data_IF_878476463525
#
_entry.id   IF_878476463525
#
_cell.length_a   1.000
_cell.length_b   1.000
_cell.length_c   1.000
_cell.angle_alpha   90.00
_cell.angle_beta   90.00
_cell.angle_gamma   90.00
#
_symmetry.space_group_name_H-M   'P 1'
#
loop_
_entity.id
_entity.type
_entity.pdbx_description
1 polymer ?
#
# COMPACT_ATOMS: atom_id res chain seq x y z
N UNK A 1 -10.34 -7.94 -17.27
CA UNK A 1 -9.04 -6.90 -17.24
C UNK A 1 -8.40 -7.35 -18.02
N UNK A 2 -7.00 -6.74 -18.43
CA UNK A 2 -6.02 -6.64 -19.49
C UNK A 2 -5.52 -7.55 -19.80
N UNK A 3 -5.42 -8.81 -18.65
CA UNK A 3 -4.63 -10.16 -19.01
C UNK A 3 -6.03 -11.12 -19.87
N UNK A 4 -7.06 -11.25 -19.08
CA UNK A 4 -8.20 -11.67 -19.64
C UNK A 4 -8.63 -11.56 -21.25
N UNK A 5 -8.10 -9.86 -21.81
CA UNK A 5 -8.77 -9.72 -23.14
C UNK A 5 -7.36 -9.76 -23.94
N UNK A 6 -5.93 -10.18 -23.35
CA UNK A 6 -4.83 -10.55 -23.94
C UNK A 6 -5.42 -11.87 -24.28
N UNK A 7 -5.01 -12.99 -23.66
CA UNK A 7 -6.29 -14.22 -23.60
C UNK A 7 -7.01 -14.64 -24.48
N UNK A 8 -8.09 -13.85 -25.07
CA UNK A 8 -9.05 -13.42 -25.56
C UNK A 8 -8.03 -13.28 -26.92
N UNK A 9 -6.64 -13.00 -27.60
CA UNK A 9 -6.75 -12.19 -28.48
C UNK A 9 -6.95 -10.84 -28.86
N UNK A 10 -6.78 -9.87 -28.28
CA UNK A 10 -7.16 -8.95 -27.63
C UNK A 10 -5.97 -8.34 -27.77
N UNK A 11 -5.30 -7.04 -29.02
CA UNK A 11 -4.05 -6.14 -28.74
C UNK A 11 -4.35 -4.87 -28.67
N UNK A 12 -3.73 -4.12 -27.28
CA UNK A 12 -3.85 -2.32 -27.40
C UNK A 12 -3.81 -1.77 -28.82
N UNK A 13 -4.32 -1.42 -29.41
CA UNK A 13 -3.85 -0.40 -29.90
C UNK A 13 -3.85 0.69 -29.64
N UNK A 14 -3.19 2.10 -30.72
CA UNK A 14 -2.36 2.90 -30.49
C UNK A 14 -3.19 4.19 -29.37
N UNK A 15 -4.50 4.21 -29.64
CA UNK A 15 -5.61 4.49 -28.66
C UNK A 15 -6.05 3.84 -26.83
N UNK A 16 -6.00 2.77 -27.44
CA UNK A 16 -5.89 1.88 -26.06
C UNK A 16 -4.53 2.11 -25.00
N UNK A 17 -5.38 2.66 -23.77
CA UNK A 17 -4.26 2.82 -23.10
C UNK A 17 -4.26 1.64 -21.91
N UNK A 18 -4.42 0.32 -21.90
CA UNK A 18 -4.45 -0.17 -20.57
C UNK A 18 -3.18 0.07 -19.74
N UNK A 19 -2.24 0.44 -19.82
CA UNK A 19 -1.52 1.03 -18.97
C UNK A 19 -1.74 1.68 -17.92
N UNK A 20 -2.78 3.65 -18.65
CA UNK A 20 -3.16 3.85 -17.92
C UNK A 20 -4.58 4.08 -17.04
N UNK A 21 -5.20 2.41 -17.24
CA UNK A 21 -5.94 2.35 -16.61
C UNK A 21 -5.78 2.20 -14.84
N UNK A 22 -6.46 2.11 -13.70
CA UNK A 22 -6.75 2.12 -12.43
C UNK A 22 -6.79 0.83 -12.58
N UNK A 23 -5.46 -0.06 -11.98
CA UNK A 23 -5.04 -1.09 -11.46
C UNK A 23 -5.92 -2.40 -11.05
N UNK A 24 -6.37 -3.91 -11.32
CA UNK A 24 -7.34 -4.52 -10.67
C UNK A 24 -7.86 -4.42 -9.58
N UNK A 25 -8.99 -3.70 -9.71
CA UNK A 25 -9.58 -3.77 -8.16
C UNK A 25 -9.41 -5.31 -7.71
N UNK A 26 -9.07 -5.30 -5.71
CA UNK A 26 -9.38 -6.22 -5.26
C UNK A 26 -10.26 -7.11 -5.29
N UNK A 27 -11.84 -6.27 -5.55
CA UNK A 27 -13.16 -6.56 -5.83
C UNK A 27 -13.86 -7.34 -6.68
N UNK A 28 -12.70 -7.44 -7.82
CA UNK A 28 -13.14 -8.70 -8.68
C UNK A 28 -12.45 -9.73 -8.24
N UNK A 29 -11.86 -9.83 -7.61
CA UNK A 29 -11.17 -11.52 -7.10
C UNK A 29 -12.87 -11.62 -5.71
N UNK A 30 -13.47 -12.82 -6.10
CA UNK A 30 -14.44 -13.68 -5.65
C UNK A 30 -14.37 -14.01 -4.39
N UNK A 31 -12.63 -14.84 -4.66
CA UNK A 31 -11.96 -15.69 -3.63
C UNK A 31 -10.91 -14.84 -2.86
N UNK A 32 -11.00 -14.86 -1.42
CA UNK A 32 -10.05 -13.82 -1.02
C UNK A 32 -8.58 -14.42 -1.57
N UNK A 33 -8.44 -16.04 -1.87
CA UNK A 33 -7.39 -16.35 -2.21
C UNK A 33 -6.83 -15.92 -3.15
N UNK A 34 -7.64 -15.61 -4.57
CA UNK A 34 -7.09 -14.84 -5.38
C UNK A 34 -6.88 -13.60 -5.24
N UNK A 35 -7.60 -12.44 -4.21
CA UNK A 35 -7.41 -11.55 -4.07
C UNK A 35 -5.75 -11.45 -3.01
N UNK A 36 -5.60 -12.07 -2.13
CA UNK A 36 -4.36 -12.68 -1.62
C UNK A 36 -2.76 -12.63 -2.53
N UNK A 37 -3.31 -13.57 -3.65
CA UNK A 37 -2.42 -13.63 -4.89
C UNK A 37 -1.92 -12.62 -5.58
N UNK A 38 -3.33 -12.24 -6.21
CA UNK A 38 -2.95 -10.59 -6.69
C UNK A 38 -2.14 -9.95 -5.90
N UNK A 39 -2.14 -9.90 -4.29
CA UNK A 39 -1.67 -8.84 -3.89
C UNK A 39 0.36 -9.71 -3.51
N UNK A 40 0.46 -10.69 -4.11
CA UNK A 40 1.55 -11.18 -3.88
C UNK A 40 1.87 -10.39 -5.50
N UNK A 41 1.43 -11.45 -6.33
CA UNK A 41 2.18 -10.83 -7.66
C UNK A 41 2.03 -9.01 -7.67
N UNK A 42 1.30 -8.48 -6.98
CA UNK A 42 1.87 -6.81 -6.94
C UNK A 42 2.58 -6.59 -6.47
N UNK A 43 3.54 -7.02 -5.22
CA UNK A 43 4.30 -7.18 -5.09
C UNK A 43 5.70 -8.19 -5.49
N UNK A 44 5.33 -8.97 -6.41
CA UNK A 44 6.52 -8.74 -7.43
C UNK A 44 6.56 -10.69 -7.23
N UNK A 45 5.83 -10.78 -6.63
CA UNK A 45 6.15 -12.95 -6.28
C UNK A 45 6.38 -13.35 -7.77
N UNK A 46 5.84 -13.25 -8.60
CA UNK A 46 6.11 -13.80 -9.66
C UNK A 46 7.40 -13.45 -10.67
N UNK A 47 7.82 -12.21 -10.81
CA UNK A 47 8.86 -11.90 -11.52
C UNK A 47 10.11 -12.76 -11.08
N UNK A 48 10.91 -13.31 -10.22
CA UNK A 48 11.68 -14.21 -9.79
C UNK A 48 11.05 -16.08 -9.14
N UNK A 49 9.45 -15.97 -8.89
CA UNK A 49 9.22 -16.83 -8.19
C UNK A 49 7.93 -17.48 -9.21
N UNK A 50 8.25 -18.86 -8.56
CA UNK A 50 6.74 -19.66 -9.84
C UNK A 50 5.21 -19.73 -9.25
N UNK A 51 4.32 -20.56 -9.51
CA UNK A 51 3.38 -20.52 -9.52
C UNK A 51 2.43 -21.46 -8.43
N UNK A 52 3.68 -22.17 -8.08
CA UNK A 52 3.73 -23.64 -7.19
C UNK A 52 4.12 -23.22 -5.82
N UNK A 53 5.29 -21.95 -5.87
CA UNK A 53 5.47 -21.67 -4.86
C UNK A 53 4.40 -20.40 -4.39
N UNK A 54 4.35 -19.69 -5.14
CA UNK A 54 2.90 -18.84 -4.59
C UNK A 54 1.81 -19.55 -4.52
N UNK A 55 1.40 -20.65 -4.76
CA UNK A 55 0.19 -21.34 -4.07
C UNK A 55 0.31 -21.95 -3.02
N UNK A 56 1.71 -22.45 -2.72
CA UNK A 56 2.00 -23.09 -1.45
C UNK A 56 2.06 -22.06 -0.10
N UNK A 57 2.35 -20.72 -0.37
CA UNK A 57 2.14 -19.44 0.45
C UNK A 57 1.26 -19.14 0.65
N UNK A 58 0.08 -19.40 -0.03
CA UNK A 58 -1.49 -18.96 0.65
C UNK A 58 -2.20 -20.75 0.62
N UNK A 59 -1.25 -21.44 0.75
CA UNK A 59 -2.11 -22.85 1.85
C UNK A 59 -2.50 -23.39 0.64
N UNK A 60 -2.60 -23.37 -0.93
CA UNK A 60 -3.46 -24.04 -1.62
C UNK A 60 -2.27 -24.84 -2.99
N UNK A 61 -2.58 -25.63 -3.33
CA UNK A 61 -2.54 -26.23 -4.71
C UNK A 61 -2.46 -25.74 -6.18
N UNK A 62 -1.22 -25.71 -6.95
CA UNK A 62 -1.00 -25.21 -8.21
C UNK A 62 -2.40 -25.50 -8.92
N UNK A 63 -2.40 -26.10 -9.12
CA UNK A 63 -4.30 -26.54 -9.93
C UNK A 63 -5.40 -25.56 -10.01
N UNK A 64 -5.23 -26.13 -8.08
CA UNK A 64 -6.57 -25.38 -7.49
C UNK A 64 -6.36 -23.78 -7.60
N UNK A 65 -5.33 -23.05 -7.88
CA UNK A 65 -5.05 -21.75 -7.67
C UNK A 65 -5.23 -21.22 -9.31
N UNK A 66 -4.71 -21.77 -10.69
CA UNK A 66 -4.84 -21.48 -11.67
C UNK A 66 -6.33 -21.85 -12.11
N UNK A 67 -6.88 -22.58 -11.40
CA UNK A 67 -8.59 -22.88 -11.83
C UNK A 67 -9.35 -21.42 -10.86
N UNK A 68 -9.22 -21.01 -9.70
CA UNK A 68 -9.71 -20.03 -9.07
C UNK A 68 -9.18 -18.70 -10.15
N UNK A 69 -8.43 -18.48 -10.27
CA UNK A 69 -7.68 -17.06 -11.27
C UNK A 69 -8.60 -16.80 -12.80
N UNK A 70 -8.64 -18.22 -13.31
CA UNK A 70 -9.28 -18.23 -14.39
C UNK A 70 -10.82 -17.74 -14.36
N UNK A 71 -11.31 -18.69 -13.51
CA UNK A 71 -12.71 -18.59 -13.03
C UNK A 71 -12.86 -16.92 -12.51
N UNK A 72 -12.09 -16.37 -11.50
CA UNK A 72 -12.62 -14.78 -10.99
C UNK A 72 -12.14 -13.96 -12.05
N UNK A 73 -10.92 -13.85 -12.60
CA UNK A 73 -10.17 -12.86 -13.33
C UNK A 73 -10.06 -13.40 -15.16
N UNK A 74 -10.34 -14.84 -15.91
CA UNK A 74 -10.93 -14.92 -17.12
C UNK A 74 -9.24 -15.05 -17.79
N UNK A 75 -8.18 -15.32 -16.94
CA UNK A 75 -6.44 -15.69 -17.05
C UNK A 75 -5.67 -16.27 -15.30
N UNK A 76 -4.72 -16.75 -15.94
CA UNK A 76 -3.98 -18.01 -15.16
C UNK A 76 -2.96 -16.63 -14.59
N UNK A 77 -2.48 -16.94 -13.26
CA UNK A 77 -1.37 -16.47 -12.73
C UNK A 77 -0.12 -15.68 -13.44
N UNK A 78 0.47 -16.65 -14.45
CA UNK A 78 1.56 -15.98 -15.07
C UNK A 78 1.60 -14.99 -16.17
N UNK A 79 0.10 -15.15 -16.97
CA UNK A 79 -0.36 -14.50 -17.67
C UNK A 79 -0.79 -13.20 -17.16
N UNK A 80 -1.35 -13.35 -15.90
CA UNK A 80 -1.64 -11.35 -15.21
C UNK A 80 -0.35 -11.08 -14.76
N UNK A 81 0.81 -11.68 -14.28
CA UNK A 81 1.93 -11.62 -14.28
C UNK A 81 2.95 -10.79 -15.49
N UNK A 82 2.64 -11.56 -16.29
CA UNK A 82 3.00 -10.83 -17.82
C UNK A 82 2.70 -9.82 -18.24
N UNK A 83 1.63 -9.95 -18.61
CA UNK A 83 0.48 -8.61 -18.79
C UNK A 83 0.77 -7.47 -17.76
N UNK A 84 1.11 -7.51 -16.45
CA UNK A 84 1.45 -6.26 -15.87
C UNK A 84 2.53 -5.86 -15.89
N UNK A 85 3.46 -7.16 -16.18
CA UNK A 85 5.54 -6.79 -16.56
C UNK A 85 5.52 -5.58 -17.81
N UNK A 86 4.35 -5.80 -18.96
CA UNK A 86 4.64 -5.34 -20.26
C UNK A 86 3.89 -4.16 -20.17
N UNK A 87 2.93 -4.26 -19.30
CA UNK A 87 1.94 -2.60 -19.12
C UNK A 87 2.53 -1.68 -18.25
N UNK A 88 3.87 -2.32 -16.96
CA UNK A 88 4.92 -1.32 -16.77
C UNK A 88 5.88 -0.99 -17.59
N UNK A 89 5.98 -1.78 -18.78
CA UNK A 89 7.15 -1.50 -19.69
C UNK A 89 7.09 -0.48 -20.53
N UNK A 90 5.66 -0.67 -21.16
CA UNK A 90 5.15 0.01 -21.90
C UNK A 90 4.90 1.66 -20.88
N UNK A 91 4.34 1.64 -19.79
CA UNK A 91 4.54 2.42 -19.23
C UNK A 91 6.09 3.69 -18.67
N UNK A 92 7.14 2.70 -18.51
CA UNK A 92 8.36 3.65 -18.35
C UNK A 92 9.00 3.95 -19.77
N UNK A 93 8.51 3.05 -21.34
CA UNK A 93 8.81 4.24 -22.41
C UNK A 93 7.82 5.16 -22.90
N UNK A 94 6.98 5.30 -22.31
CA UNK A 94 6.54 6.19 -22.25
C UNK A 94 6.05 7.68 -21.45
N UNK A 95 6.60 7.06 -20.24
CA UNK A 95 6.87 8.45 -19.41
C UNK A 95 7.76 8.76 -18.77
N UNK A 96 9.60 7.88 -19.14
CA UNK A 96 10.44 8.25 -18.88
C UNK A 96 11.42 8.34 -19.99
N UNK A 97 12.74 8.55 -19.55
CA UNK A 97 13.50 9.03 -20.47
C UNK A 97 15.00 8.23 -20.16
N UNK A 98 14.38 6.65 -19.53
CA UNK A 98 15.18 5.57 -19.31
C UNK A 98 16.20 4.97 -20.58
N UNK A 99 16.94 4.70 -20.60
CA UNK A 99 17.26 3.35 -21.49
C UNK A 99 16.85 2.34 -21.66
N UNK A 100 16.37 1.57 -22.69
CA UNK A 100 15.59 0.46 -22.58
C UNK A 100 15.84 -0.74 -21.90
N UNK A 101 17.24 -1.04 -21.83
CA UNK A 101 17.65 -1.87 -20.69
C UNK A 101 17.22 -1.94 -19.68
N UNK A 102 17.64 -0.75 -19.28
CA UNK A 102 16.93 -0.25 -17.50
C UNK A 102 15.62 -0.25 -17.47
N UNK A 103 14.63 0.10 -18.21
CA UNK A 103 13.04 -0.35 -18.31
C UNK A 103 13.12 -1.75 -18.24
N UNK A 104 13.47 -2.65 -19.02
CA UNK A 104 13.83 -3.95 -18.91
C UNK A 104 13.76 -4.72 -17.69
N UNK A 105 14.89 -4.50 -17.28
CA UNK A 105 15.14 -4.28 -15.39
C UNK A 105 13.87 -4.46 -14.36
N UNK A 106 13.63 -2.87 -14.92
CA UNK A 106 12.56 -2.28 -14.17
C UNK A 106 11.15 -3.00 -14.00
N UNK A 107 10.91 -3.86 -15.24
CA UNK A 107 9.56 -4.43 -15.75
C UNK A 107 9.89 -5.79 -14.63
N UNK A 108 11.00 -6.39 -14.59
CA UNK A 108 11.31 -7.13 -14.10
C UNK A 108 11.61 -8.55 -15.13
N UNK A 109 12.56 -7.70 -15.96
CA UNK A 109 12.93 -8.57 -17.10
C UNK A 109 14.42 -9.39 -16.80
N UNK A 110 14.71 -10.24 -16.74
CA UNK A 110 16.17 -10.93 -16.54
C UNK A 110 17.27 -10.40 -17.79
N UNK A 111 16.69 -10.37 -18.54
CA UNK A 111 17.17 -10.40 -19.90
C UNK A 111 16.82 -9.07 -21.17
N UNK A 112 17.65 -8.34 -21.77
CA UNK A 112 16.93 -7.58 -22.88
C UNK A 112 16.10 -8.26 -23.77
N UNK A 113 16.56 -9.55 -24.20
CA UNK A 113 16.40 -10.00 -25.12
C UNK A 113 14.82 -11.32 -25.29
N UNK A 114 14.62 -11.39 -23.49
CA UNK A 114 13.33 -11.95 -23.50
C UNK A 114 12.59 -11.13 -23.56
N UNK A 115 12.45 -9.66 -22.63
CA UNK A 115 12.11 -8.37 -22.87
C UNK A 115 11.94 -7.89 -24.11
N UNK A 116 12.61 -7.89 -25.29
CA UNK A 116 11.99 -7.52 -26.54
C UNK A 116 10.94 -8.82 -27.28
N UNK A 117 11.15 -9.94 -27.13
CA UNK A 117 10.31 -10.48 -27.31
C UNK A 117 9.25 -10.82 -26.78
N UNK A 118 8.99 -10.80 -25.70
CA UNK A 118 7.75 -10.65 -24.86
C UNK A 118 6.82 -9.20 -25.25
N UNK A 119 7.85 -7.95 -25.50
CA UNK A 119 6.80 -6.94 -26.16
C UNK A 119 6.49 -7.01 -27.31
N UNK A 120 6.82 -7.48 -27.97
CA UNK A 120 6.82 -7.82 -29.85
C UNK A 120 5.84 -8.91 -29.77
N UNK A 121 5.34 -9.75 -28.98
CA UNK A 121 4.67 -10.74 -28.81
C UNK A 121 3.00 -10.02 -28.78
N UNK A 122 3.14 -8.98 -27.54
CA UNK A 122 2.11 -8.21 -26.54
C UNK A 122 2.12 -7.10 -27.86
N UNK A 123 3.05 -6.58 -28.18
CA UNK A 123 2.42 -5.18 -28.88
C UNK A 123 2.50 -5.04 -30.38
N UNK A 124 2.98 -6.22 -30.39
CA UNK A 124 3.18 -6.30 -32.55
C UNK A 124 4.31 -5.60 -32.72
N UNK A 125 4.73 -4.69 -31.84
CA UNK A 125 6.06 -3.35 -32.43
C UNK A 125 7.13 -3.35 -31.61
N UNK A 126 8.52 -3.03 -31.81
CA UNK A 126 9.58 -3.07 -30.44
C UNK A 126 9.01 -1.85 -30.12
N UNK A 127 9.74 -1.70 -29.02
CA UNK A 127 10.08 -0.93 -27.53
C UNK A 127 10.09 0.72 -28.12
N UNK A 128 11.26 0.41 -28.56
CA UNK A 128 11.77 1.75 -29.46
C UNK A 128 10.60 2.68 -30.28
N UNK A 129 9.72 2.14 -30.82
CA UNK A 129 8.73 2.82 -31.73
C UNK A 129 7.42 3.44 -30.57
N UNK A 130 7.55 3.29 -29.40
CA UNK A 130 6.68 3.43 -28.76
C UNK A 130 6.97 4.63 -27.43
N UNK A 131 8.62 4.49 -27.77
CA UNK A 131 9.03 5.65 -27.19
C UNK A 131 8.46 6.99 -27.98
N UNK A 132 7.90 8.40 -26.83
CA UNK A 132 7.37 9.24 -27.52
C UNK A 132 8.66 10.32 -27.75
N UNK A 133 9.26 11.33 -28.32
CA UNK A 133 9.74 12.31 -28.99
C UNK A 133 9.12 13.29 -28.20
N UNK A 134 8.59 13.15 -27.16
CA UNK A 134 8.40 14.54 -26.19
C UNK A 134 9.24 14.28 -24.92
N UNK A 135 10.56 15.71 -26.21
CA UNK A 135 11.67 16.41 -25.03
C UNK A 135 11.41 17.08 -24.67
N UNK A 136 10.77 16.97 -23.04
CA UNK A 136 10.23 17.65 -22.20
C UNK A 136 11.48 17.48 -21.44
N UNK A 137 13.07 18.13 -21.50
CA UNK A 137 14.10 17.87 -20.74
C UNK A 137 13.53 18.63 -19.22
N UNK A 138 13.18 17.90 -18.65
CA UNK A 138 13.42 18.24 -16.99
C UNK A 138 14.75 18.08 -16.70
N UNK A 139 16.04 18.73 -15.62
CA UNK A 139 17.07 18.51 -15.66
C UNK A 139 17.07 18.29 -14.14
N UNK A 140 16.05 17.44 -14.14
CA UNK A 140 15.82 16.59 -12.52
C UNK A 140 16.28 15.02 -12.89
N UNK A 141 17.16 14.49 -11.57
CA UNK A 141 17.23 12.99 -11.84
C UNK A 141 16.13 12.09 -11.21
N UNK A 142 15.23 12.88 -11.27
CA UNK A 142 13.63 12.23 -10.58
C UNK A 142 13.39 11.74 -12.16
N UNK A 143 12.79 10.58 -11.22
CA UNK A 143 11.90 9.62 -12.86
C UNK A 143 10.36 10.06 -12.43
N UNK A 144 9.42 10.66 -13.11
CA UNK A 144 8.06 10.91 -13.03
C UNK A 144 7.70 9.54 -13.34
N UNK A 145 6.33 8.97 -12.66
CA UNK A 145 5.59 8.78 -13.22
C UNK A 145 4.33 8.44 -12.91
N UNK A 146 3.25 8.06 -13.62
CA UNK A 146 1.72 8.86 -13.16
C UNK A 146 0.57 7.05 -12.97
N UNK A 147 0.07 7.73 -11.51
CA UNK A 147 -0.35 6.23 -11.00
C UNK A 147 -2.02 6.87 -11.23
N UNK A 148 -2.89 6.25 -12.30
CA UNK A 148 -3.76 6.10 -12.43
C UNK A 148 -4.88 5.85 -11.03
N UNK A 149 -6.08 6.40 -10.53
CA UNK A 149 -7.23 6.09 -9.77
C UNK A 149 -8.02 6.37 -10.20
N UNK A 150 -9.30 5.65 -9.38
CA UNK A 150 -10.83 5.54 -9.69
C UNK A 150 -11.36 6.90 -9.28
N UNK A 151 -12.20 8.16 -9.96
CA UNK A 151 -12.74 9.03 -9.48
C UNK A 151 -14.43 8.57 -8.45
N UNK A 152 -14.48 9.06 -7.59
CA UNK A 152 -14.26 10.51 -7.58
C UNK A 152 -12.72 9.79 -5.89
N UNK A 153 -12.00 10.89 -5.63
CA UNK A 153 -11.21 11.11 -5.25
C UNK A 153 -10.72 11.92 -4.66
N UNK A 154 -10.89 11.94 -2.78
CA UNK A 154 -10.53 12.86 -1.75
C UNK A 154 -8.48 12.58 -1.59
N UNK A 155 -7.76 13.17 -2.23
CA UNK A 155 -6.35 13.80 -1.95
C UNK A 155 -6.40 14.56 -1.07
N UNK A 156 -7.44 15.39 -0.58
CA UNK A 156 -7.10 16.73 0.43
C UNK A 156 -7.81 15.78 1.88
N UNK A 157 -8.63 15.21 1.93
CA UNK A 157 -8.13 14.16 3.08
C UNK A 157 -6.77 13.31 3.05
N UNK A 158 -6.46 12.63 2.45
CA UNK A 158 -5.31 12.01 2.60
C UNK A 158 -4.26 12.94 3.00
N UNK A 159 -3.72 13.62 2.50
CA UNK A 159 -3.16 14.82 3.23
C UNK A 159 -3.24 15.15 4.28
N UNK A 160 -4.49 15.40 4.72
CA UNK A 160 -4.35 16.04 6.15
C UNK A 160 -4.07 15.13 7.03
N UNK A 161 -4.81 13.73 6.68
CA UNK A 161 -4.42 12.57 7.04
C UNK A 161 -3.14 12.38 7.42
N UNK A 162 -2.32 12.42 7.07
CA UNK A 162 -1.10 12.37 6.48
C UNK A 162 -0.01 13.41 7.71
N UNK A 163 -0.40 14.55 7.02
CA UNK A 163 0.35 15.98 7.84
C UNK A 163 0.04 15.86 9.54
N UNK A 164 -0.97 15.23 9.82
CA UNK A 164 -1.36 14.66 11.42
C UNK A 164 -0.29 13.76 12.35
N UNK A 165 0.14 13.02 11.31
CA UNK A 165 0.54 11.54 11.40
C UNK A 165 2.87 11.87 10.68
N UNK A 166 2.91 12.84 9.86
CA UNK A 166 4.48 12.98 9.16
C UNK A 166 5.42 13.20 10.85
N UNK A 167 6.01 11.79 10.56
CA UNK A 167 7.59 12.34 11.17
C UNK A 167 8.42 13.34 10.41
N UNK A 168 8.76 13.97 11.15
CA UNK A 168 10.15 15.33 10.33
C UNK A 168 11.15 14.24 10.22
N UNK A 169 11.58 14.92 9.28
CA UNK A 169 13.26 14.51 8.46
C UNK A 169 13.06 13.19 7.63
N UNK A 170 11.50 12.72 7.94
CA UNK A 170 11.49 11.28 7.21
C UNK A 170 9.99 11.48 6.36
N UNK A 171 9.26 12.80 6.32
CA UNK A 171 7.91 12.78 5.97
C UNK A 171 8.05 14.00 5.84
N UNK A 172 7.54 14.82 4.87
CA UNK A 172 7.13 16.09 4.43
C UNK A 172 5.64 16.58 3.71
N UNK A 173 4.60 16.89 4.48
CA UNK A 173 3.24 16.94 3.55
C UNK A 173 2.70 18.65 3.60
N UNK A 174 2.61 18.87 1.97
CA UNK A 174 2.33 20.20 2.13
C UNK A 174 0.81 19.81 1.24
N UNK A 175 0.47 21.30 0.85
CA UNK A 175 -1.30 21.41 0.63
C UNK A 175 -1.39 20.72 -0.73
N UNK A 176 -0.48 20.06 -1.76
CA UNK A 176 -0.56 19.38 -2.81
C UNK A 176 0.05 18.37 -3.34
N UNK A 177 0.77 17.98 -1.83
CA UNK A 177 1.49 16.80 -2.42
C UNK A 177 2.48 16.15 -0.95
N UNK A 178 3.39 14.91 -0.60
CA UNK A 178 3.73 13.68 0.03
C UNK A 178 5.03 14.06 -0.37
N UNK A 179 5.72 14.01 0.23
CA UNK A 179 7.41 13.76 0.07
C UNK A 179 7.58 12.98 1.13
N UNK A 180 8.47 11.63 0.92
CA UNK A 180 8.89 10.66 1.48
C UNK A 180 10.56 10.56 1.66
N UNK A 181 11.23 10.28 2.49
CA UNK A 181 12.46 9.58 2.31
C UNK A 181 12.46 7.85 2.86
N UNK A 182 13.35 7.38 2.22
CA UNK A 182 12.66 5.50 2.08
C UNK A 182 14.59 4.79 1.76
N UNK A 183 14.92 3.70 2.89
CA UNK A 183 15.56 2.69 2.06
C UNK A 183 14.45 2.04 1.38
N UNK A 184 15.66 1.03 0.38
CA UNK A 184 15.15 -0.11 -0.02
C UNK A 184 16.41 -0.79 -0.11
N UNK A 185 16.40 -1.86 -0.06
CA UNK A 185 18.05 -3.09 -0.08
C UNK A 185 19.39 -2.03 0.16
N UNK A 186 19.16 -1.51 1.33
CA UNK A 186 20.28 -1.01 1.26
C UNK A 186 20.64 0.54 0.60
N UNK A 187 19.99 1.03 -0.32
CA UNK A 187 19.81 2.31 -1.17
C UNK A 187 18.89 3.43 -0.43
N UNK A 188 19.55 4.47 -0.40
CA UNK A 188 18.66 5.72 0.19
C UNK A 188 17.41 6.45 -1.41
N UNK A 189 16.39 6.77 -0.78
CA UNK A 189 15.54 7.51 -1.85
C UNK A 189 14.72 8.15 -1.30
N UNK A 190 13.98 9.57 -2.26
CA UNK A 190 13.30 9.96 -1.87
C UNK A 190 11.93 9.76 -2.93
N UNK A 191 10.99 10.35 -2.58
CA UNK A 191 9.59 9.99 -3.17
C UNK A 191 8.24 11.23 -3.20
N UNK A 192 7.89 11.90 -4.17
CA UNK A 192 7.03 12.76 -4.29
C UNK A 192 5.59 12.40 -4.81
N UNK A 193 4.84 12.39 -4.19
CA UNK A 193 3.27 12.05 -4.81
C UNK A 193 2.53 13.34 -4.65
N UNK A 194 1.85 13.58 -5.88
CA UNK A 194 1.05 15.23 -6.43
C UNK A 194 0.06 14.62 -6.84
N UNK A 195 -1.51 15.42 -6.71
CA UNK A 195 -2.45 15.35 -7.65
C UNK A 195 -2.74 16.23 -8.91
N UNK A 196 -2.38 15.28 -10.38
CA UNK A 196 -2.58 16.27 -11.31
C UNK A 196 -4.19 16.83 -11.65
N UNK A 197 -3.88 17.72 -12.03
CA UNK A 197 -5.23 18.58 -11.82
C UNK A 197 -6.18 18.32 -12.63
N UNK A 198 -5.73 17.92 -13.97
CA UNK A 198 -6.45 17.93 -15.70
C UNK A 198 -6.56 15.85 -16.28
N UNK A 199 -6.46 15.21 -14.84
CA UNK A 199 -6.19 13.84 -14.80
C UNK A 199 -6.56 13.28 -13.45
N UNK A 200 -7.28 12.19 -13.70
CA UNK A 200 -7.54 11.02 -12.46
C UNK A 200 -6.23 10.61 -12.60
N UNK A 201 -5.41 11.18 -11.66
CA UNK A 201 -3.76 10.53 -11.91
C UNK A 201 -3.41 10.93 -11.27
N UNK A 202 -2.21 10.52 -9.96
CA UNK A 202 -1.18 10.86 -9.16
C UNK A 202 -0.21 11.18 -10.34
N UNK A 203 0.65 12.13 -9.85
CA UNK A 203 2.05 12.10 -10.24
C UNK A 203 3.18 11.64 -8.94
N UNK A 204 3.82 10.22 -9.68
CA UNK A 204 5.44 9.96 -8.63
C UNK A 204 6.61 9.95 -9.14
N UNK A 205 7.33 11.25 -8.39
CA UNK A 205 7.98 11.43 -8.80
C UNK A 205 9.37 10.67 -8.40
N UNK A 206 10.11 9.92 -8.30
CA UNK A 206 10.79 9.02 -7.67
C UNK A 206 12.64 9.51 -7.75
N UNK A 207 13.31 10.39 -6.50
CA UNK A 207 15.01 10.16 -7.08
C UNK A 207 15.22 8.81 -6.13
N UNK A 208 15.73 7.50 -6.89
CA UNK A 208 16.85 6.64 -6.37
C UNK A 208 17.34 6.16 -7.34
N UNK A 209 18.41 5.30 -6.86
CA UNK A 209 19.32 4.89 -7.72
C UNK A 209 19.20 3.44 -8.35
N UNK A 210 18.16 2.67 -7.86
CA UNK A 210 18.25 1.35 -8.68
C UNK A 210 16.82 1.56 -9.18
N UNK A 211 16.86 1.63 -10.26
CA UNK A 211 15.71 1.35 -11.62
C UNK A 211 14.71 0.29 -11.12
N UNK A 212 15.59 -1.01 -10.69
CA UNK A 212 14.83 -2.33 -11.09
C UNK A 212 13.66 -2.12 -10.02
N UNK A 213 13.66 -1.40 -9.06
CA UNK A 213 12.61 -1.90 -7.93
C UNK A 213 11.62 -0.39 -7.79
N UNK A 214 11.59 0.09 -9.32
CA UNK A 214 10.33 1.17 -9.19
C UNK A 214 9.14 0.41 -9.09
N UNK A 215 8.92 -0.61 -9.91
CA UNK A 215 7.51 -1.25 -9.92
C UNK A 215 7.02 -1.67 -8.43
N UNK A 216 8.55 -1.89 -7.53
CA UNK A 216 8.08 -2.06 -5.45
C UNK A 216 7.47 -0.67 -5.50
N UNK A 217 8.24 0.01 -5.71
CA UNK A 217 7.83 1.31 -4.88
C UNK A 217 6.71 2.46 -5.23
N UNK A 218 6.32 1.69 -6.65
CA UNK A 218 5.02 1.84 -7.41
C UNK A 218 4.05 1.06 -6.28
N UNK A 219 4.27 0.14 -6.26
CA UNK A 219 3.10 -0.98 -5.24
C UNK A 219 2.99 -0.31 -4.23
N UNK A 220 4.01 0.31 -3.66
CA UNK A 220 3.75 0.62 -2.15
C UNK A 220 3.33 1.86 -2.44
N UNK A 221 3.86 3.16 -3.47
CA UNK A 221 2.59 4.02 -3.31
C UNK A 221 1.01 3.45 -3.82
N UNK A 222 0.94 2.89 -4.23
CA UNK A 222 -0.18 2.46 -5.07
C UNK A 222 -0.91 1.86 -3.51
N UNK A 223 -0.37 1.15 -2.64
CA UNK A 223 -1.23 1.13 -1.36
C UNK A 223 -1.55 1.84 -0.53
N UNK A 224 -0.24 3.25 -0.25
CA UNK A 224 0.03 4.48 0.69
C UNK A 224 -1.24 5.23 0.30
N UNK A 225 -1.34 5.17 -0.78
CA UNK A 225 -2.56 6.14 -1.53
C UNK A 225 -4.15 5.62 -1.78
N UNK A 226 -4.07 4.02 -1.69
CA UNK A 226 -5.34 3.96 -2.12
C UNK A 226 -5.78 3.43 -2.87
N UNK A 227 -5.51 3.90 -4.06
CA UNK A 227 -5.51 4.09 -5.65
C UNK A 227 -6.21 3.23 -6.23
N UNK A 228 -5.85 2.07 -6.21
CA UNK A 228 -6.66 0.43 -6.19
C UNK A 228 -7.93 0.44 -6.15
N UNK A 229 -8.57 1.16 -4.94
CA UNK A 229 -10.02 0.93 -4.21
C UNK A 229 -11.25 1.33 -5.16
N UNK A 230 -12.13 0.38 -5.32
CA UNK A 230 -13.64 1.06 -6.34
C UNK A 230 -14.19 1.24 -5.16
N UNK A 231 -14.26 3.06 -5.27
CA UNK A 231 -14.83 3.65 -4.18
C UNK A 231 -16.11 3.77 -4.56
N UNK A 232 -16.89 3.70 -5.80
CA UNK A 232 -17.71 3.15 -5.71
C UNK A 232 -18.53 2.63 -5.59
N UNK A 233 -18.10 0.97 -5.56
CA UNK A 233 -18.64 -0.18 -5.06
C UNK A 233 -18.56 0.07 -3.43
N UNK A 234 -17.75 0.25 -2.91
CA UNK A 234 -17.65 0.19 -1.71
C UNK A 234 -18.74 1.70 -0.63
N UNK A 235 -18.75 3.01 -1.58
CA UNK A 235 -19.45 3.92 -1.20
C UNK A 235 -21.30 3.26 -1.09
N UNK A 236 -21.69 2.25 -2.23
CA UNK A 236 -22.65 2.01 -2.58
C UNK A 236 -23.02 0.31 -1.36
N UNK A 237 -22.05 0.27 -0.93
CA UNK A 237 -22.06 -1.17 -0.41
C UNK A 237 -22.76 -0.36 1.30
N UNK A 238 -21.74 0.80 1.66
CA UNK A 238 -21.53 1.22 3.13
C UNK A 238 -22.93 2.34 2.94
N UNK A 239 -23.30 2.74 2.15
CA UNK A 239 -24.41 4.04 1.78
C UNK A 239 -25.87 2.91 1.96
N UNK A 240 -26.16 1.68 2.44
CA UNK A 240 -27.06 0.85 2.52
C UNK A 240 -27.14 1.29 4.25
N UNK A 241 -26.38 1.01 4.81
CA UNK A 241 -26.32 1.57 6.12
C UNK A 241 -27.27 2.64 6.44
N UNK A 242 -27.98 3.33 6.95
CA UNK A 242 -28.30 5.05 7.05
C UNK A 242 -27.50 5.86 8.06
N UNK A 243 -26.36 5.05 8.99
CA UNK A 243 -25.88 5.85 10.00
C UNK A 243 -24.21 5.86 9.22
N UNK A 244 -23.83 5.45 8.11
CA UNK A 244 -23.20 5.92 6.99
C UNK A 244 -23.68 6.27 6.14
N UNK A 245 -24.79 6.45 5.55
CA UNK A 245 -25.02 7.25 4.27
C UNK A 245 -24.82 8.61 3.83
N UNK A 246 -25.28 9.29 5.28
CA UNK A 246 -24.91 10.92 5.69
C UNK A 246 -23.37 10.98 5.44
N UNK A 247 -22.61 10.21 6.01
CA UNK A 247 -20.97 10.64 5.71
C UNK A 247 -20.60 10.31 4.76
N UNK A 248 -21.30 8.90 3.77
CA UNK A 248 -20.57 8.67 2.48
C UNK A 248 -21.03 9.97 1.98
N UNK A 249 -22.16 10.33 1.48
CA UNK A 249 -22.64 11.38 0.54
C UNK A 249 -21.67 12.69 1.35
N UNK A 250 -21.34 13.22 2.31
CA UNK A 250 -20.15 14.44 3.13
C UNK A 250 -19.30 13.79 2.33
N UNK A 251 -18.46 12.96 2.31
CA UNK A 251 -17.42 12.76 1.91
C UNK A 251 -16.96 11.83 1.20
N UNK A 252 -17.42 12.16 -0.30
CA UNK A 252 -17.08 11.01 -1.70
C UNK A 252 -15.68 11.09 -1.67
N UNK A 253 -15.59 9.68 -2.20
CA UNK A 253 -13.91 9.53 -2.21
C UNK A 253 -13.12 9.42 -1.14
N UNK A 254 -13.46 9.08 -0.03
CA UNK A 254 -12.62 8.66 0.64
C UNK A 254 -12.16 7.45 0.85
N UNK A 255 -10.51 6.72 0.91
CA UNK A 255 -9.80 6.08 0.74
C UNK A 255 -9.22 6.04 1.96
N UNK A 256 -8.62 4.86 2.10
CA UNK A 256 -8.07 3.99 3.07
C UNK A 256 -6.78 4.38 3.78
N UNK A 257 -5.93 5.45 3.94
CA UNK A 257 -4.40 5.99 4.13
C UNK A 257 -3.82 4.48 4.41
N UNK A 258 -2.56 3.77 3.87
CA UNK A 258 -1.71 2.86 4.37
C UNK A 258 -0.56 3.52 4.86
N UNK A 259 0.49 2.27 4.75
CA UNK A 259 1.83 2.54 5.35
C UNK A 259 2.84 2.55 4.56
N UNK A 260 4.12 3.10 4.90
CA UNK A 260 5.17 2.65 4.03
C UNK A 260 5.65 1.35 4.31
N UNK A 261 5.92 1.17 5.79
CA UNK A 261 6.51 -0.09 6.09
C UNK A 261 5.65 -0.47 7.40
N UNK A 262 5.71 -1.89 7.20
CA UNK A 262 4.69 -2.43 8.17
C UNK A 262 5.28 -2.51 9.59
N UNK A 263 6.55 -2.69 9.68
CA UNK A 263 7.21 -2.64 11.65
C UNK A 263 6.93 -1.22 11.91
N UNK A 264 7.60 0.19 10.81
CA UNK A 264 7.47 1.49 11.12
C UNK A 264 5.79 1.69 11.50
N UNK A 265 5.24 0.97 10.76
CA UNK A 265 2.95 1.30 11.46
C UNK A 265 3.07 0.38 12.86
N UNK A 266 3.35 -0.48 12.97
CA UNK A 266 3.38 -1.00 14.18
C UNK A 266 3.72 -0.51 15.46
N UNK A 267 5.55 -0.06 15.12
CA UNK A 267 5.94 1.03 15.92
C UNK A 267 4.87 2.43 16.12
N UNK A 268 4.66 3.04 15.23
CA UNK A 268 3.50 3.71 15.17
C UNK A 268 2.26 3.49 16.17
N UNK A 269 1.47 2.11 15.51
CA UNK A 269 0.46 1.99 16.48
C UNK A 269 0.78 1.97 18.33
N UNK A 270 1.96 1.56 18.84
CA UNK A 270 1.92 1.44 19.73
C UNK A 270 2.54 2.50 20.68
N UNK A 271 3.25 3.63 19.65
CA UNK A 271 3.62 5.06 20.40
C UNK A 271 2.11 5.77 20.80
N UNK A 272 1.26 5.77 19.94
CA UNK A 272 -0.02 6.16 19.54
C UNK A 272 -0.93 5.66 20.57
N UNK A 273 -0.36 4.95 21.52
CA UNK A 273 -1.39 3.58 22.30
C UNK A 273 -1.97 4.74 23.84
N UNK A 274 -3.47 5.11 23.82
CA UNK A 274 -3.91 6.11 24.91
C UNK A 274 -3.20 7.53 24.87
N UNK A 275 -2.57 8.16 24.17
CA UNK A 275 -2.34 9.44 23.82
C UNK A 275 -3.01 10.29 22.38
N UNK A 276 -2.57 11.47 22.51
CA UNK A 276 -2.99 12.14 21.20
C UNK A 276 -2.03 11.58 20.28
N UNK A 277 -3.02 12.01 19.09
CA UNK A 277 -1.81 11.85 17.68
C UNK A 277 -0.59 12.90 17.52
N UNK A 278 -0.59 14.33 18.37
CA UNK A 278 0.20 14.82 18.14
C UNK A 278 1.01 14.54 18.99
N UNK A 279 0.79 13.94 20.24
CA UNK A 279 2.05 13.43 21.30
C UNK A 279 2.71 12.60 20.99
N UNK A 280 1.93 11.41 19.93
CA UNK A 280 2.67 10.04 19.14
C UNK A 280 3.38 10.81 18.21
N UNK A 281 3.00 11.74 17.61
CA UNK A 281 3.98 12.43 16.45
C UNK A 281 5.62 12.75 17.56
N UNK A 282 5.31 13.67 18.25
CA UNK A 282 6.60 13.54 19.12
C UNK A 282 7.36 12.91 19.58
N UNK A 283 6.64 11.63 19.84
CA UNK A 283 7.85 10.46 20.55
C UNK A 283 8.50 9.66 18.77
N UNK A 284 7.48 9.51 17.76
CA UNK A 284 8.42 9.42 16.14
C UNK A 284 9.59 10.21 15.87
N UNK A 285 9.22 11.47 16.15
CA UNK A 285 10.45 12.30 15.94
C UNK A 285 11.49 11.46 17.21
N UNK A 286 11.53 11.47 18.57
CA UNK A 286 12.59 11.36 19.06
C UNK A 286 12.99 9.75 19.18
N UNK A 287 12.17 8.83 18.48
CA UNK A 287 12.68 7.56 17.89
C UNK A 287 13.54 7.78 16.95
N UNK A 288 13.25 8.45 16.05
CA UNK A 288 14.26 8.83 14.48
C UNK A 288 15.16 9.65 14.90
N UNK A 289 15.34 10.57 15.51
CA UNK A 289 16.41 11.06 16.16
C UNK A 289 17.58 10.37 17.45
N UNK A 290 17.17 9.67 17.93
CA UNK A 290 17.75 8.62 18.87
C UNK A 290 18.64 7.69 18.18
N UNK A 291 17.12 6.60 17.64
CA UNK A 291 17.70 5.54 17.03
C UNK A 291 17.63 5.11 15.31
N UNK A 292 17.25 6.33 15.03
CA UNK A 292 17.65 6.53 13.47
C UNK A 292 18.60 6.03 12.90
N UNK A 293 18.84 5.31 11.61
CA UNK A 293 20.10 4.86 11.22
C UNK A 293 20.18 6.11 10.10
N UNK A 294 21.62 6.58 10.42
CA UNK A 294 22.43 8.01 9.51
C UNK A 294 22.16 7.27 7.48
N UNK A 295 21.73 8.32 6.83
CA UNK A 295 21.82 7.89 5.31
C UNK A 295 21.40 8.95 4.46
N UNK A 296 22.16 9.03 3.80
CA UNK A 296 22.35 9.92 2.69
C UNK A 296 21.51 9.67 1.24
N UNK A 297 21.13 10.63 0.80
CA UNK A 297 20.25 10.74 -0.52
C UNK A 297 20.86 11.17 -1.03
N UNK A 298 20.82 10.56 -2.79
CA UNK A 298 21.45 10.81 -3.81
C UNK A 298 21.93 12.18 -4.35
N UNK A 299 21.07 13.28 -3.98
CA UNK A 299 21.44 14.75 -3.97
C UNK A 299 22.41 14.88 -2.79
N UNK A 300 22.91 14.35 -1.65
CA UNK A 300 24.20 14.21 -1.16
C UNK A 300 23.34 14.81 0.41
N UNK A 301 22.23 15.01 0.39
CA UNK A 301 21.45 15.61 1.67
C UNK A 301 21.46 14.31 2.67
N UNK A 302 21.63 14.24 3.98
CA UNK A 302 21.67 13.48 4.73
C UNK A 302 20.36 13.66 5.71
N UNK A 303 20.33 12.35 6.25
CA UNK A 303 18.83 11.86 6.88
C UNK A 303 18.92 10.84 7.59
N UNK A 304 18.22 10.28 8.34
CA UNK A 304 18.43 9.26 8.81
C UNK A 304 16.88 7.90 9.20
N UNK A 305 17.06 7.19 8.78
CA UNK A 305 16.07 6.00 8.33
C UNK A 305 15.21 6.17 9.64
N UNK A 306 14.19 5.14 9.15
CA UNK A 306 13.49 4.69 10.47
C UNK A 306 14.20 3.22 10.81
N UNK A 307 14.38 2.86 12.78
CA UNK A 307 15.10 2.28 12.96
C UNK A 307 14.56 0.59 12.25
N UNK A 308 15.28 0.06 12.10
CA UNK A 308 14.98 -1.41 11.89
C UNK A 308 14.95 -2.36 13.21
N UNK A 309 14.25 -3.21 13.23
CA UNK A 309 14.13 -4.35 14.14
C UNK A 309 14.81 -4.28 15.12
N UNK A 310 15.59 -5.26 14.23
CA UNK A 310 16.76 -5.44 15.22
C UNK A 310 18.35 -4.28 15.86
N UNK A 311 17.66 -2.68 15.69
CA UNK A 311 18.05 -1.79 16.51
C UNK A 311 17.26 -1.35 17.70
N UNK A 312 16.03 -2.28 17.71
CA UNK A 312 14.83 -1.29 18.34
C UNK A 312 14.61 -2.92 19.67
N UNK A 313 15.12 -4.21 18.83
CA UNK A 313 15.01 -4.93 20.00
C UNK A 313 15.71 -4.80 21.81
N UNK A 314 16.66 -4.51 21.48
CA UNK A 314 17.55 -4.11 22.80
C UNK A 314 17.37 -2.70 22.94
N UNK A 315 17.15 -1.49 22.39
CA UNK A 315 17.21 -0.57 22.68
C UNK A 315 16.20 -0.19 23.91
N UNK A 316 17.33 0.92 24.44
CA UNK A 316 16.28 1.54 26.30
C UNK A 316 15.44 2.72 25.40
N UNK A 317 14.05 2.34 24.82
CA UNK A 317 13.48 3.29 24.42
C UNK A 317 12.47 4.37 25.56
N UNK A 318 13.07 3.72 26.99
CA UNK A 318 12.79 4.97 27.95
C UNK A 318 13.31 6.23 27.89
N UNK A 319 13.95 6.42 26.97
CA UNK A 319 14.66 7.62 25.92
C UNK A 319 14.38 8.49 26.03
N UNK A 320 13.42 8.29 24.80
CA UNK A 320 12.48 8.74 24.11
C UNK A 320 10.98 9.31 25.27
N UNK A 321 11.24 9.21 26.25
CA UNK A 321 9.89 9.44 27.04
C UNK A 321 8.63 7.86 27.34
N UNK A 322 8.63 7.23 26.70
CA UNK A 322 8.02 5.99 27.20
C UNK A 322 8.01 5.13 28.45
N UNK A 323 6.61 5.11 28.74
CA UNK A 323 6.86 4.26 29.94
C UNK A 323 7.27 2.99 30.04
N UNK A 324 7.32 2.29 30.73
CA UNK A 324 8.78 1.17 30.63
C UNK A 324 7.80 -0.21 30.37
N UNK A 325 6.24 -0.07 30.26
CA UNK A 325 5.73 -1.31 29.68
C UNK A 325 5.37 -1.06 28.19
N UNK A 326 5.40 0.69 28.01
CA UNK A 326 5.59 0.20 26.53
C UNK A 326 6.47 0.41 25.46
N UNK A 327 7.96 0.42 26.16
CA UNK A 327 9.49 0.34 25.58
C UNK A 327 9.13 -1.55 25.93
N UNK A 328 8.89 -1.83 26.67
CA UNK A 328 9.19 -3.88 26.73
C UNK A 328 8.41 -3.92 25.73
N UNK A 329 6.70 -2.77 25.28
CA UNK A 329 5.86 -3.97 24.49
C UNK A 329 6.38 -4.05 22.74
N UNK A 330 7.11 -2.28 22.63
CA UNK A 330 7.78 -2.52 21.56
C UNK A 330 9.52 -3.03 21.11
N UNK A 331 10.06 -3.16 22.01
CA UNK A 331 11.44 -4.26 22.27
C UNK A 331 10.56 -5.75 21.72
N UNK A 332 9.63 -6.33 22.43
CA UNK A 332 8.79 -7.79 22.13
C UNK A 332 8.32 -7.60 20.72
N UNK A 333 8.01 -6.85 19.78
CA UNK A 333 7.34 -6.79 18.67
C UNK A 333 8.69 -6.16 17.99
N UNK A 334 9.63 -5.69 18.02
CA UNK A 334 11.02 -5.78 17.05
C UNK A 334 11.65 -6.91 17.22
N UNK A 335 11.93 -7.54 18.33
CA UNK A 335 12.24 -9.31 18.40
C UNK A 335 11.70 -10.09 17.37
N UNK A 336 10.10 -10.25 17.68
CA UNK A 336 9.18 -10.83 16.91
C UNK A 336 9.73 -10.67 15.41
N UNK A 337 9.12 -9.31 15.06
CA UNK A 337 9.71 -8.83 14.02
C UNK A 337 10.94 -9.44 13.44
N UNK A 338 12.15 -9.30 14.23
CA UNK A 338 13.35 -9.31 13.54
C UNK A 338 13.63 -11.10 13.29
N UNK A 339 12.93 -11.72 14.38
CA UNK A 339 12.95 -13.33 14.53
C UNK A 339 12.04 -14.05 13.48
N UNK A 340 11.11 -13.12 12.53
CA UNK A 340 10.32 -13.53 11.73
C UNK A 340 9.25 -14.56 12.72
N UNK A 341 8.89 -14.51 13.64
CA UNK A 341 7.68 -14.59 14.32
C UNK A 341 6.30 -14.23 14.22
N UNK A 342 6.38 -13.29 13.64
CA UNK A 342 5.61 -12.19 13.19
C UNK A 342 5.72 -11.15 11.99
N UNK A 343 5.13 -11.39 11.05
CA UNK A 343 5.58 -10.49 9.61
C UNK A 343 4.41 -9.88 8.83
N UNK A 344 4.43 -8.79 7.85
CA UNK A 344 3.48 -8.41 7.11
C UNK A 344 3.47 -8.87 5.74
N UNK A 345 3.24 -10.21 5.55
CA UNK A 345 3.05 -10.67 4.56
C UNK A 345 2.17 -10.33 4.03
N UNK A 346 1.83 -9.92 2.47
CA UNK A 346 0.38 -9.57 1.82
C UNK A 346 -0.49 -10.70 1.50
N UNK A 347 -0.23 -11.88 1.95
CA UNK A 347 -0.95 -13.41 1.87
C UNK A 347 -1.92 -14.10 2.96
N UNK A 348 -1.42 -13.37 4.06
CA UNK A 348 -1.89 -13.56 5.64
C UNK A 348 -3.51 -13.26 5.40
N UNK A 349 -4.30 -14.11 5.78
CA UNK A 349 -5.59 -13.88 6.24
C UNK A 349 -5.76 -12.46 7.41
N UNK A 350 -6.95 -11.89 7.29
CA UNK A 350 -7.04 -10.91 8.55
C UNK A 350 -7.13 -11.88 9.68
N UNK A 351 -7.80 -12.38 10.24
CA UNK A 351 -7.84 -13.86 11.18
C UNK A 351 -6.74 -13.70 11.70
N UNK A 352 -5.85 -14.40 10.51
CA UNK A 352 -4.62 -15.35 11.05
C UNK A 352 -3.45 -13.88 11.70
N UNK A 353 -3.50 -13.42 10.43
CA UNK A 353 -2.64 -11.65 11.39
C UNK A 353 -3.30 -11.36 12.52
N UNK A 354 -4.04 -11.07 12.83
CA UNK A 354 -5.10 -10.56 13.79
C UNK A 354 -4.41 -11.35 15.75
N UNK A 355 -4.72 -12.90 15.06
CA UNK A 355 -4.19 -13.66 15.88
C UNK A 355 -2.73 -14.54 16.61
N UNK A 356 -1.87 -13.89 15.42
CA UNK A 356 -0.52 -14.25 15.59
C UNK A 356 0.27 -13.34 16.40
N UNK A 357 -0.37 -11.97 15.95
CA UNK A 357 -0.04 -10.77 16.35
C UNK A 357 -0.93 -10.52 18.11
N UNK A 358 -1.40 -10.96 18.52
CA UNK A 358 -2.41 -10.77 19.82
C UNK A 358 -2.05 -11.92 20.51
N UNK A 359 -1.38 -13.05 20.02
CA UNK A 359 -0.02 -13.36 21.32
C UNK A 359 1.12 -12.94 21.58
N UNK A 360 1.23 -11.70 21.12
CA UNK A 360 2.27 -10.70 21.77
C UNK A 360 2.28 -10.01 22.45
N UNK A 361 2.67 -10.14 23.85
CA UNK A 361 2.85 -9.40 24.99
C UNK A 361 2.34 -7.52 25.05
N UNK A 362 1.38 -7.45 25.64
CA UNK A 362 0.92 -5.71 24.98
C UNK A 362 0.55 -5.41 23.62
N UNK A 363 -0.18 -6.29 22.98
CA UNK A 363 -0.70 -6.54 21.71
C UNK A 363 -2.36 -7.10 21.68
N UNK A 364 -2.66 -6.05 22.11
CA UNK A 364 -4.59 -6.27 21.64
C UNK A 364 -5.12 -6.28 20.58
N UNK A 365 -6.23 -6.59 20.28
CA UNK A 365 -6.81 -6.69 19.01
C UNK A 365 -6.91 -5.36 18.32
N UNK A 366 -7.49 -4.41 19.21
CA UNK A 366 -7.37 -3.27 18.63
C UNK A 366 -5.96 -2.72 17.73
N UNK A 367 -5.01 -3.10 18.81
CA UNK A 367 -3.65 -2.47 17.24
C UNK A 367 -3.15 -3.63 16.66
N UNK A 368 -3.79 -5.30 16.65
CA UNK A 368 -3.77 -5.72 15.33
C UNK A 368 -4.61 -5.75 14.40
N UNK A 369 -5.74 -5.26 14.40
CA UNK A 369 -6.62 -4.32 13.59
C UNK A 369 -6.19 -3.23 13.25
N UNK A 370 -5.67 -2.23 13.51
CA UNK A 370 -5.23 -0.98 13.52
C UNK A 370 -3.95 -1.51 12.16
N UNK A 371 -2.91 -2.23 13.14
CA UNK A 371 -1.84 -2.58 11.96
C UNK A 371 -2.37 -3.45 10.64
N UNK A 372 -3.45 -4.31 10.88
CA UNK A 372 -3.99 -4.84 9.47
C UNK A 372 -4.52 -3.52 8.32
N UNK A 373 -4.84 -2.62 9.23
CA UNK A 373 -5.91 -1.83 8.53
C UNK A 373 -4.68 -0.87 8.05
N UNK A 374 -3.81 -0.40 8.34
CA UNK A 374 -2.90 0.90 8.15
C UNK A 374 -1.73 0.03 7.35
N UNK A 375 -0.85 -1.02 7.78
CA UNK A 375 0.15 -1.67 7.08
C UNK A 375 0.11 -2.68 5.87
N UNK A 376 -1.28 -3.37 6.20
CA UNK A 376 -1.90 -4.60 4.84
C UNK A 376 -2.64 -4.05 3.91
N UNK A 377 -2.72 -2.49 3.78
CA UNK A 377 -4.45 -2.21 3.55
C UNK A 377 -5.17 -2.60 3.51
N UNK A 378 -5.69 -3.71 4.61
CA UNK A 378 -6.71 -4.58 4.45
C UNK A 378 -8.84 -4.21 4.84
N UNK A 379 -8.98 -4.20 4.09
CA UNK A 379 -10.11 -3.80 3.74
C UNK A 379 -11.33 -3.70 4.57
N UNK A 380 -11.17 -5.09 5.38
CA UNK A 380 -12.35 -5.26 6.22
C UNK A 380 -11.56 -5.40 7.68
N UNK A 381 -10.48 -4.66 8.02
CA UNK A 381 -9.95 -4.95 9.44
C UNK A 381 -10.73 -3.63 9.86
N UNK A 382 -11.26 -4.27 11.47
CA UNK A 382 -12.01 -3.31 12.26
C UNK A 382 -11.47 -3.18 13.68
N UNK A 383 -10.97 -1.67 14.40
CA UNK A 383 -10.68 -2.23 16.02
C UNK A 383 -11.63 -1.55 16.79
N UNK A 384 -12.45 -2.77 16.77
CA UNK A 384 -14.41 -2.48 17.41
C UNK A 384 -14.42 -1.90 18.53
N UNK A 385 -12.65 -2.40 19.48
CA UNK A 385 -12.57 -1.43 20.83
C UNK A 385 -11.93 0.14 20.63
N UNK A 386 -12.09 0.48 19.50
CA UNK A 386 -11.54 2.37 19.69
C UNK A 386 -12.32 2.97 20.01
N UNK A 387 -12.11 3.78 20.78
CA UNK A 387 -12.87 4.99 21.95
C UNK A 387 -13.88 5.78 20.79
N UNK A 388 -13.30 6.51 19.80
CA UNK A 388 -14.00 7.22 18.47
C UNK A 388 -15.13 6.14 18.12
N UNK A 389 -14.59 5.11 17.21
CA UNK A 389 -15.96 4.44 17.06
C UNK A 389 -16.93 4.42 17.86
N UNK A 390 -16.55 3.52 19.19
CA UNK A 390 -18.23 3.56 20.33
C UNK A 390 -18.46 4.81 20.38
N UNK A 391 -17.98 5.59 20.39
CA UNK A 391 -18.69 7.23 20.42
C UNK A 391 -19.66 7.24 19.84
N UNK A 392 -18.95 6.96 18.19
CA UNK A 392 -19.84 7.67 17.06
C UNK A 392 -21.40 6.71 17.01
N UNK A 393 -21.05 5.43 17.30
CA UNK A 393 -21.76 4.05 17.29
C UNK A 393 -23.09 4.21 18.93
N UNK A 394 -22.62 4.75 19.46
CA UNK A 394 -23.21 4.93 20.78
C UNK A 394 -24.60 5.96 20.32
N UNK A 395 -26.00 5.29 20.63
CA UNK A 395 -26.78 6.51 21.23
C UNK A 395 -27.39 7.12 22.67
N UNK A 396 -27.50 8.03 22.36
CA UNK A 396 -27.88 8.78 23.85
C UNK A 396 -26.95 8.73 25.07
N UNK A 397 -26.04 9.04 24.74
CA UNK A 397 -24.66 9.30 25.50
C UNK A 397 -24.09 7.45 25.96
N UNK A 398 -24.54 6.37 25.80
CA UNK A 398 -24.02 4.94 26.02
C UNK A 398 -23.37 5.14 25.17
N UNK A 399 -21.85 4.17 25.84
CA UNK A 399 -21.08 3.05 24.84
C UNK A 399 -20.73 2.43 25.26
N UNK A 400 -21.43 1.41 23.46
CA UNK A 400 -21.64 0.44 23.26
C UNK A 400 -20.14 -0.59 23.54
N UNK A 401 -20.37 -1.59 24.01
CA UNK A 401 -18.99 -3.08 24.10
C UNK A 401 -18.44 -3.13 22.98
N UNK A 402 -17.48 -3.37 22.83
CA UNK A 402 -16.63 -3.86 21.56
C UNK A 402 -17.27 -4.65 20.66
N UNK A 403 -17.81 -6.01 21.71
CA UNK A 403 -18.59 -7.09 20.82
C UNK A 403 -19.82 -6.12 20.15
N UNK A 404 -20.78 -5.18 20.93
CA UNK A 404 -21.76 -4.72 20.47
C UNK A 404 -21.46 -3.86 19.05
N UNK A 405 -20.59 -2.87 18.79
CA UNK A 405 -20.14 -2.51 17.78
C UNK A 405 -19.37 -3.41 16.92
N UNK A 406 -18.95 -4.87 17.02
CA UNK A 406 -18.77 -5.62 16.09
C UNK A 406 -19.60 -6.06 15.18
N UNK A 407 -20.43 -6.66 16.21
CA UNK A 407 -21.87 -7.37 15.65
C UNK A 407 -22.92 -6.12 14.66
N UNK A 408 -22.49 -4.88 14.97
CA UNK A 408 -23.31 -4.02 13.92
C UNK A 408 -22.38 -3.77 12.98
N UNK A 409 -21.62 -3.73 12.89
CA UNK A 409 -19.98 -3.60 11.78
C UNK A 409 -19.95 -4.88 10.96
N UNK A 410 -20.77 -5.78 11.53
CA UNK A 410 -21.09 -7.30 10.36
C UNK A 410 -21.47 -6.62 8.80
N UNK A 411 -22.96 -5.75 8.93
CA UNK A 411 -23.45 -5.22 7.88
C UNK A 411 -22.50 -4.22 6.91
N UNK A 412 -21.28 -3.92 7.18
CA UNK A 412 -20.74 -3.31 6.27
C UNK A 412 -19.20 -4.05 5.72
N UNK A 413 -19.25 -5.34 5.97
CA UNK A 413 -18.66 -6.75 5.24
C UNK A 413 -18.28 -5.98 3.85
N UNK A 414 -17.69 -6.29 2.73
CA UNK A 414 -16.18 -6.76 3.26
C UNK A 414 -15.58 -5.25 3.61
N UNK A 415 -16.04 -4.32 3.80
CA UNK A 415 -15.58 -2.97 3.70
C UNK A 415 -15.46 -1.91 5.18
N UNK A 416 -15.27 -2.57 6.08
CA UNK A 416 -15.45 -2.15 7.67
C UNK A 416 -14.16 -1.36 8.08
N UNK A 417 -12.94 -1.61 7.25
CA UNK A 417 -11.85 -0.44 7.54
C UNK A 417 -12.14 1.03 6.30
N UNK A 418 -13.11 0.96 5.54
CA UNK A 418 -13.87 2.33 5.36
C UNK A 418 -14.89 2.69 6.16
N UNK A 419 -15.93 2.17 6.79
CA UNK A 419 -16.84 2.50 7.28
C UNK A 419 -15.89 2.93 8.15
N UNK A 420 -15.13 2.79 9.42
CA UNK A 420 -14.05 3.15 10.02
C UNK A 420 -13.53 4.60 9.67
N UNK A 421 -13.22 4.48 8.78
CA UNK A 421 -12.35 6.11 8.24
C UNK A 421 -13.71 6.88 8.13
N UNK A 422 -14.52 6.65 7.87
CA UNK A 422 -16.22 7.48 7.54
C UNK A 422 -16.48 7.98 9.16
N UNK A 423 -16.39 7.33 9.64
CA UNK A 423 -17.10 7.64 11.19
C UNK A 423 -15.78 8.54 12.07
N UNK A 424 -14.35 8.38 11.77
CA UNK A 424 -13.23 8.73 12.43
C UNK A 424 -13.34 10.13 11.67
N UNK A 425 -13.79 10.64 10.54
CA UNK A 425 -13.44 11.76 9.81
C UNK A 425 -14.72 12.39 10.34
N UNK A 426 -15.89 12.23 10.82
CA UNK A 426 -17.26 12.40 11.38
C UNK A 426 -17.35 12.91 12.80
N UNK A 427 -15.91 12.37 13.76
CA UNK A 427 -16.39 12.98 15.13
C UNK A 427 -15.49 13.42 15.81
N UNK A 428 -14.90 14.82 14.37
CA UNK A 428 -14.54 16.00 15.06
C UNK A 428 -15.65 17.19 14.64
#
# INVERSE_FOLDING_TARGET
>A
NAAAAAGAGYRPCLRCRPEAAPGTPLTCARSGLVAAALRMIDAGALDEGSVAQLAGRIGVGERHLRRLFVDDLGAGPLEIAATRRLLFAKKLLTETNLPVTRIAHAAGYASLRRFNSAFLAGYGRAPRDLRRDESGTSASSALSLRIPFRAPYDFHALLAFFARRAIAGLERVEARGYTRRFALDGKAGTLRVSKMRAADTLALDVDFADTSRLQTICARVRRLFDVDADIAAIDAQLARDPRLRAFVRRHPGQRLPGGWDGFEIAVRAVLGQQISVAAARTLAARLLDRFGEPATLPNGENFRLFPAPEVLADADLTQIGLPRTRAATLNTIACAVADGVVDFRPEQSLDGFVASWCELPGIGAWTAHYMAMRAMSHPDAFPAADLVLRKMLGAGGTLPSARAVEALAEHWRPWRAYAVMHLWRNSI
#
